data_IF_224842417866
#
_entry.id   IF_224842417866
#
_cell.length_a   1.000
_cell.length_b   1.000
_cell.length_c   1.000
_cell.angle_alpha   90.00
_cell.angle_beta   90.00
_cell.angle_gamma   90.00
#
_symmetry.space_group_name_H-M   'P 1'
#
loop_
_entity.id
_entity.type
_entity.pdbx_description
1 polymer ?
2 non-polymer ?
3 non-polymer ?
4 water ?
#
# COMPACT_ATOMS: atom_id res chain seq x y z
N UNK A 1 -21.40 -22.61 -6.80
CA UNK A 1 -22.72 -21.88 -6.68
C UNK A 1 -22.48 -20.39 -6.82
N UNK A 2 -23.53 -19.62 -7.11
CA UNK A 2 -23.32 -18.23 -7.47
C UNK A 2 -22.73 -17.41 -6.29
N UNK A 3 -23.09 -17.78 -5.05
CA UNK A 3 -22.49 -17.09 -3.90
C UNK A 3 -20.96 -17.20 -3.93
N UNK A 4 -20.48 -18.40 -4.23
CA UNK A 4 -19.05 -18.61 -4.26
C UNK A 4 -18.40 -17.82 -5.39
N UNK A 5 -19.08 -17.74 -6.53
CA UNK A 5 -18.55 -17.03 -7.69
C UNK A 5 -18.43 -15.55 -7.40
N UNK A 6 -19.46 -14.99 -6.76
CA UNK A 6 -19.45 -13.57 -6.44
C UNK A 6 -18.43 -13.27 -5.37
N UNK A 7 -18.25 -14.22 -4.46
CA UNK A 7 -17.25 -14.03 -3.39
C UNK A 7 -15.81 -14.12 -3.93
N UNK A 8 -15.60 -15.02 -4.90
CA UNK A 8 -14.32 -15.15 -5.58
C UNK A 8 -14.09 -13.87 -6.40
N UNK A 9 -15.16 -13.33 -6.97
CA UNK A 9 -15.07 -12.07 -7.70
C UNK A 9 -14.56 -10.93 -6.81
N UNK A 10 -15.09 -10.81 -5.58
CA UNK A 10 -14.61 -9.82 -4.65
C UNK A 10 -13.13 -9.98 -4.37
N UNK A 11 -12.68 -11.24 -4.19
CA UNK A 11 -11.24 -11.45 -4.01
C UNK A 11 -10.48 -10.98 -5.27
N UNK A 12 -10.94 -11.40 -6.45
CA UNK A 12 -10.25 -11.01 -7.67
C UNK A 12 -10.14 -9.49 -7.81
N UNK A 13 -11.21 -8.77 -7.49
CA UNK A 13 -11.18 -7.26 -7.57
C UNK A 13 -10.18 -6.64 -6.60
N UNK A 14 -10.10 -7.23 -5.40
CA UNK A 14 -9.05 -6.86 -4.43
C UNK A 14 -7.65 -7.09 -4.98
N UNK A 15 -7.37 -8.31 -5.45
CA UNK A 15 -6.10 -8.62 -6.06
C UNK A 15 -5.76 -7.68 -7.24
N UNK A 16 -6.71 -7.47 -8.14
CA UNK A 16 -6.47 -6.56 -9.26
C UNK A 16 -6.15 -5.11 -8.85
N UNK A 17 -6.45 -4.75 -7.60
CA UNK A 17 -6.27 -3.39 -7.14
C UNK A 17 -4.89 -3.17 -6.51
N UNK A 18 -4.12 -4.25 -6.31
CA UNK A 18 -2.89 -4.12 -5.50
C UNK A 18 -1.80 -3.30 -6.21
N UNK A 19 -1.62 -3.48 -7.52
CA UNK A 19 -0.61 -2.66 -8.23
C UNK A 19 -0.91 -1.14 -8.08
N UNK A 20 -2.16 -0.77 -8.26
CA UNK A 20 -2.55 0.63 -8.13
C UNK A 20 -2.37 1.10 -6.69
N UNK A 21 -2.79 0.28 -5.73
CA UNK A 21 -2.53 0.61 -4.31
C UNK A 21 -1.04 0.79 -3.98
N UNK A 22 -0.19 -0.10 -4.51
CA UNK A 22 1.25 -0.03 -4.30
C UNK A 22 1.78 1.26 -4.88
N UNK A 23 1.39 1.55 -6.12
CA UNK A 23 1.95 2.75 -6.72
C UNK A 23 1.51 3.99 -5.96
N UNK A 24 0.27 3.98 -5.48
CA UNK A 24 -0.30 5.07 -4.69
C UNK A 24 0.48 5.24 -3.39
N UNK A 25 0.81 4.13 -2.73
CA UNK A 25 1.54 4.20 -1.47
C UNK A 25 2.92 4.77 -1.71
N UNK A 26 3.61 4.30 -2.76
CA UNK A 26 4.93 4.83 -3.08
C UNK A 26 4.86 6.33 -3.35
N UNK A 27 3.84 6.75 -4.09
CA UNK A 27 3.73 8.16 -4.46
C UNK A 27 3.51 9.00 -3.19
N UNK A 28 2.70 8.48 -2.26
CA UNK A 28 2.50 9.15 -0.96
C UNK A 28 3.83 9.30 -0.19
N UNK A 29 4.62 8.22 -0.13
CA UNK A 29 5.88 8.24 0.63
C UNK A 29 6.88 9.21 -0.03
N UNK A 30 6.94 9.15 -1.35
CA UNK A 30 7.79 10.08 -2.11
C UNK A 30 7.40 11.53 -1.84
N UNK A 31 6.10 11.83 -1.83
CA UNK A 31 5.67 13.22 -1.54
C UNK A 31 6.07 13.60 -0.10
N UNK A 32 5.85 12.70 0.84
CA UNK A 32 6.27 12.96 2.22
C UNK A 32 7.75 13.27 2.32
N UNK A 33 8.59 12.45 1.66
CA UNK A 33 10.07 12.67 1.77
C UNK A 33 10.49 13.97 1.09
N UNK A 34 9.78 14.34 0.03
CA UNK A 34 10.01 15.61 -0.64
C UNK A 34 9.70 16.76 0.30
N UNK A 35 8.55 16.70 0.96
CA UNK A 35 8.20 17.75 1.88
C UNK A 35 9.17 17.80 3.05
N UNK A 36 9.59 16.62 3.52
CA UNK A 36 10.51 16.61 4.64
C UNK A 36 11.84 17.26 4.26
N UNK A 37 12.29 16.96 3.05
CA UNK A 37 13.52 17.52 2.56
C UNK A 37 13.43 19.03 2.37
N UNK A 38 12.26 19.49 1.93
CA UNK A 38 12.04 20.95 1.81
C UNK A 38 12.10 21.62 3.17
N UNK A 39 11.57 20.95 4.20
CA UNK A 39 11.64 21.51 5.56
C UNK A 39 13.09 21.53 6.04
N UNK A 40 13.82 20.44 5.76
CA UNK A 40 15.25 20.43 6.04
C UNK A 40 15.96 21.62 5.41
N UNK A 41 15.71 21.86 4.13
CA UNK A 41 16.40 22.96 3.43
C UNK A 41 16.05 24.31 4.07
N UNK A 42 14.80 24.50 4.46
CA UNK A 42 14.41 25.73 5.14
C UNK A 42 15.19 25.91 6.45
N UNK A 43 15.33 24.83 7.21
CA UNK A 43 15.97 24.90 8.51
C UNK A 43 17.48 25.15 8.31
N UNK A 44 18.07 24.59 7.24
CA UNK A 44 19.53 24.75 7.01
C UNK A 44 19.86 26.18 6.53
N UNK A 45 18.97 26.75 5.73
CA UNK A 45 19.05 28.17 5.38
C UNK A 45 18.93 29.07 6.61
N UNK A 46 18.01 28.70 7.51
CA UNK A 46 17.82 29.45 8.75
C UNK A 46 19.11 29.46 9.60
N UNK A 47 19.84 28.35 9.61
CA UNK A 47 21.15 28.29 10.29
C UNK A 47 22.16 29.27 9.69
N UNK A 48 22.21 29.34 8.38
CA UNK A 48 23.14 30.26 7.73
C UNK A 48 22.75 31.71 7.94
N UNK A 49 21.45 31.98 7.96
CA UNK A 49 20.95 33.35 8.22
C UNK A 49 21.37 33.78 9.63
N UNK A 50 21.29 32.83 10.56
CA UNK A 50 21.70 33.03 11.96
C UNK A 50 23.19 33.27 12.05
N UNK A 51 23.96 32.52 11.27
CA UNK A 51 25.41 32.62 11.28
C UNK A 51 25.85 34.00 10.77
N UNK A 52 25.26 34.45 9.67
CA UNK A 52 25.49 35.83 9.19
C UNK A 52 25.23 36.88 10.27
N UNK A 53 24.12 36.73 11.00
CA UNK A 53 23.73 37.65 12.05
C UNK A 53 24.65 37.55 13.29
N UNK A 54 25.38 36.44 13.41
CA UNK A 54 26.11 36.06 14.65
C UNK A 54 25.18 36.03 15.87
N UNK A 55 23.97 35.50 15.67
CA UNK A 55 22.97 35.45 16.73
C UNK A 55 22.00 34.32 16.47
N UNK A 56 21.65 33.59 17.52
CA UNK A 56 20.60 32.58 17.43
C UNK A 56 21.08 31.29 16.80
N UNK A 57 22.40 31.11 16.74
CA UNK A 57 22.98 30.03 15.93
C UNK A 57 22.72 28.68 16.61
N UNK A 58 22.90 28.62 17.93
CA UNK A 58 22.61 27.36 18.64
C UNK A 58 21.23 26.82 18.34
N UNK A 59 20.22 27.65 18.56
CA UNK A 59 18.85 27.17 18.42
C UNK A 59 18.54 26.80 16.97
N UNK A 60 19.04 27.57 16.00
CA UNK A 60 18.77 27.22 14.59
C UNK A 60 19.44 25.88 14.29
N UNK A 61 20.66 25.70 14.79
CA UNK A 61 21.43 24.50 14.46
C UNK A 61 20.72 23.27 15.04
N UNK A 62 20.19 23.41 16.25
CA UNK A 62 19.54 22.27 16.89
C UNK A 62 18.28 21.92 16.14
N UNK A 63 17.57 22.94 15.68
CA UNK A 63 16.36 22.70 14.93
C UNK A 63 16.70 22.05 13.59
N UNK A 64 17.74 22.53 12.91
CA UNK A 64 18.14 21.95 11.62
C UNK A 64 18.58 20.49 11.72
N UNK A 65 19.28 20.17 12.80
CA UNK A 65 19.69 18.79 13.04
C UNK A 65 18.45 17.89 13.12
N UNK A 66 17.43 18.33 13.85
CA UNK A 66 16.18 17.55 13.93
C UNK A 66 15.48 17.40 12.60
N UNK A 67 15.45 18.49 11.84
CA UNK A 67 14.76 18.46 10.55
C UNK A 67 15.49 17.57 9.58
N UNK A 68 16.82 17.65 9.59
CA UNK A 68 17.67 16.82 8.73
C UNK A 68 17.53 15.34 9.06
N UNK A 69 17.56 15.00 10.35
CA UNK A 69 17.38 13.60 10.75
C UNK A 69 16.01 13.07 10.30
N UNK A 70 14.98 13.91 10.39
CA UNK A 70 13.64 13.52 9.96
C UNK A 70 13.56 13.31 8.47
N UNK A 71 14.22 14.16 7.68
CA UNK A 71 14.26 13.99 6.22
C UNK A 71 15.01 12.72 5.84
N UNK A 72 16.04 12.38 6.63
CA UNK A 72 16.82 11.20 6.35
C UNK A 72 15.95 9.96 6.58
N UNK A 73 15.21 9.97 7.66
CA UNK A 73 14.28 8.89 7.95
C UNK A 73 13.23 8.73 6.82
N UNK A 74 12.71 9.85 6.37
CA UNK A 74 11.76 9.84 5.25
C UNK A 74 12.38 9.23 4.02
N UNK A 75 13.64 9.57 3.73
CA UNK A 75 14.30 9.06 2.52
C UNK A 75 14.52 7.54 2.58
N UNK A 76 14.73 7.03 3.79
CA UNK A 76 14.89 5.60 3.97
C UNK A 76 13.57 4.91 3.62
N UNK A 77 12.46 5.52 4.02
CA UNK A 77 11.16 4.93 3.74
C UNK A 77 10.89 4.83 2.24
N UNK A 78 11.36 5.81 1.46
CA UNK A 78 11.14 5.75 0.01
C UNK A 78 11.74 4.45 -0.53
N UNK A 79 12.96 4.15 -0.10
CA UNK A 79 13.66 2.96 -0.55
C UNK A 79 12.88 1.69 -0.13
N UNK A 80 12.43 1.66 1.11
CA UNK A 80 11.66 0.52 1.64
C UNK A 80 10.31 0.37 0.91
N UNK A 81 9.61 1.49 0.72
CA UNK A 81 8.31 1.48 0.04
C UNK A 81 8.40 0.89 -1.38
N UNK A 82 9.42 1.29 -2.16
CA UNK A 82 9.56 0.82 -3.55
C UNK A 82 9.80 -0.70 -3.56
N UNK A 83 10.50 -1.17 -2.56
CA UNK A 83 10.78 -2.61 -2.44
C UNK A 83 9.51 -3.33 -2.05
N UNK A 84 8.81 -2.81 -1.04
CA UNK A 84 7.55 -3.42 -0.60
C UNK A 84 6.51 -3.46 -1.71
N UNK A 85 6.48 -2.42 -2.52
CA UNK A 85 5.51 -2.35 -3.61
C UNK A 85 5.84 -3.40 -4.68
N UNK A 86 7.12 -3.48 -5.05
CA UNK A 86 7.53 -4.42 -6.13
C UNK A 86 7.40 -5.87 -5.62
N UNK A 87 7.70 -6.10 -4.34
CA UNK A 87 7.51 -7.45 -3.78
C UNK A 87 6.03 -7.84 -3.86
N UNK A 88 5.16 -6.93 -3.47
CA UNK A 88 3.74 -7.27 -3.41
C UNK A 88 3.14 -7.49 -4.81
N UNK A 89 3.54 -6.64 -5.75
CA UNK A 89 3.13 -6.83 -7.15
C UNK A 89 3.60 -8.18 -7.70
N UNK A 90 4.85 -8.55 -7.39
CA UNK A 90 5.43 -9.85 -7.81
C UNK A 90 4.70 -11.03 -7.17
N UNK A 91 4.42 -10.90 -5.87
CA UNK A 91 3.76 -11.96 -5.13
C UNK A 91 2.37 -12.25 -5.66
N UNK A 92 1.69 -11.24 -6.19
CA UNK A 92 0.28 -11.40 -6.51
C UNK A 92 0.01 -11.70 -7.97
N UNK A 93 1.06 -11.61 -8.79
CA UNK A 93 0.94 -11.80 -10.23
C UNK A 93 0.28 -13.15 -10.49
N UNK A 94 0.82 -14.22 -9.90
CA UNK A 94 0.29 -15.55 -10.17
C UNK A 94 -1.14 -15.71 -9.65
N UNK A 95 -1.44 -15.08 -8.52
CA UNK A 95 -2.78 -15.17 -7.92
C UNK A 95 -3.84 -14.45 -8.78
N UNK A 96 -3.48 -13.30 -9.32
CA UNK A 96 -4.36 -12.62 -10.26
C UNK A 96 -4.62 -13.46 -11.50
N UNK A 97 -3.57 -14.04 -12.06
CA UNK A 97 -3.75 -14.83 -13.27
C UNK A 97 -4.65 -16.06 -13.01
N UNK A 98 -4.34 -16.78 -11.94
CA UNK A 98 -5.10 -17.93 -11.54
C UNK A 98 -6.57 -17.63 -11.26
N UNK A 99 -6.83 -16.57 -10.49
CA UNK A 99 -8.18 -16.22 -10.13
C UNK A 99 -8.93 -15.77 -11.37
N UNK A 100 -8.28 -14.94 -12.19
CA UNK A 100 -8.95 -14.45 -13.40
C UNK A 100 -9.34 -15.65 -14.28
N UNK A 101 -8.45 -16.62 -14.35
CA UNK A 101 -8.68 -17.75 -15.23
C UNK A 101 -9.83 -18.59 -14.72
N UNK A 102 -9.88 -18.79 -13.40
CA UNK A 102 -11.05 -19.46 -12.81
C UNK A 102 -12.37 -18.80 -13.21
N UNK A 103 -12.37 -17.47 -13.20
CA UNK A 103 -13.62 -16.74 -13.40
C UNK A 103 -13.96 -16.77 -14.88
N UNK A 104 -12.95 -16.64 -15.74
CA UNK A 104 -13.26 -16.64 -17.20
C UNK A 104 -13.74 -17.99 -17.68
N UNK A 105 -13.32 -19.07 -17.02
CA UNK A 105 -13.83 -20.40 -17.35
C UNK A 105 -15.27 -20.55 -16.92
N UNK A 106 -15.60 -19.96 -15.77
CA UNK A 106 -16.98 -20.01 -15.26
C UNK A 106 -17.90 -19.21 -16.15
N UNK A 107 -17.37 -18.14 -16.76
CA UNK A 107 -18.20 -17.29 -17.60
C UNK A 107 -18.68 -18.05 -18.83
N UNK A 108 -17.90 -19.02 -19.28
CA UNK A 108 -18.24 -19.76 -20.51
C UNK A 108 -18.62 -21.21 -20.20
N UNK A 109 -18.84 -21.51 -18.93
CA UNK A 109 -18.93 -22.91 -18.51
C UNK A 109 -20.23 -23.55 -19.00
N UNK A 110 -20.07 -24.45 -19.97
CA UNK A 110 -21.02 -25.52 -20.29
C UNK A 110 -22.07 -25.78 -19.21
N UNK A 111 -22.54 -24.64 -16.18
CA UNK A 111 -22.92 -23.55 -15.29
C UNK A 111 -24.21 -22.92 -15.79
N UNK A 112 -25.11 -22.61 -14.85
CA UNK A 112 -26.36 -21.92 -15.18
C UNK A 112 -26.14 -20.43 -15.46
N UNK A 113 -27.23 -19.69 -15.64
CA UNK A 113 -27.10 -18.32 -16.11
C UNK A 113 -26.53 -17.36 -15.06
N UNK A 114 -27.06 -17.39 -13.82
CA UNK A 114 -26.56 -16.40 -12.85
C UNK A 114 -25.07 -16.61 -12.58
N UNK A 115 -24.61 -17.84 -12.75
CA UNK A 115 -23.20 -18.15 -12.51
C UNK A 115 -22.34 -17.63 -13.66
N UNK A 116 -22.77 -17.86 -14.90
CA UNK A 116 -22.00 -17.31 -16.04
C UNK A 116 -21.94 -15.80 -15.96
N UNK A 117 -23.09 -15.22 -15.62
CA UNK A 117 -23.25 -13.78 -15.55
C UNK A 117 -22.40 -13.14 -14.46
N UNK A 118 -22.42 -13.75 -13.27
CA UNK A 118 -21.64 -13.25 -12.13
C UNK A 118 -20.14 -13.30 -12.50
N UNK A 119 -19.73 -14.39 -13.16
CA UNK A 119 -18.35 -14.50 -13.63
C UNK A 119 -18.01 -13.50 -14.75
N UNK A 120 -18.90 -13.39 -15.75
CA UNK A 120 -18.62 -12.52 -16.88
C UNK A 120 -18.55 -11.06 -16.44
N UNK A 121 -19.43 -10.65 -15.53
CA UNK A 121 -19.47 -9.26 -15.13
C UNK A 121 -18.35 -8.95 -14.12
N UNK A 122 -17.53 -9.94 -13.81
CA UNK A 122 -16.42 -9.69 -12.88
C UNK A 122 -15.17 -9.06 -13.52
N UNK A 123 -15.31 -7.85 -14.04
CA UNK A 123 -14.21 -7.17 -14.67
C UNK A 123 -13.83 -6.01 -13.78
N UNK A 124 -12.60 -5.52 -13.92
CA UNK A 124 -12.22 -4.34 -13.17
C UNK A 124 -11.69 -4.64 -11.78
N UNK A 125 -11.16 -3.59 -11.17
CA UNK A 125 -10.50 -3.65 -9.87
C UNK A 125 -11.35 -2.94 -8.82
N UNK A 126 -11.24 -3.41 -7.56
CA UNK A 126 -11.81 -2.67 -6.46
C UNK A 126 -11.19 -1.27 -6.33
N UNK A 127 -11.89 -0.35 -5.67
CA UNK A 127 -11.25 0.92 -5.33
C UNK A 127 -10.77 0.88 -3.89
N UNK A 128 -9.67 1.57 -3.61
CA UNK A 128 -9.28 1.87 -2.23
C UNK A 128 -9.09 0.59 -1.41
N UNK A 129 -8.34 -0.34 -1.98
CA UNK A 129 -8.05 -1.62 -1.33
C UNK A 129 -7.13 -1.34 -0.15
N UNK A 130 -7.44 -1.93 1.00
CA UNK A 130 -6.60 -1.83 2.17
C UNK A 130 -6.29 -3.22 2.71
N UNK A 131 -5.36 -3.32 3.64
CA UNK A 131 -5.12 -4.63 4.23
C UNK A 131 -6.41 -5.17 4.85
N UNK A 132 -7.25 -4.29 5.38
CA UNK A 132 -8.53 -4.72 5.97
C UNK A 132 -9.52 -5.23 4.90
N UNK A 133 -9.71 -4.49 3.81
CA UNK A 133 -10.69 -4.94 2.77
C UNK A 133 -10.24 -6.23 2.08
N UNK A 134 -8.94 -6.34 1.89
CA UNK A 134 -8.32 -7.54 1.32
C UNK A 134 -8.46 -8.74 2.28
N UNK A 135 -8.18 -8.54 3.57
CA UNK A 135 -8.38 -9.63 4.53
C UNK A 135 -9.84 -10.09 4.58
N UNK A 136 -10.76 -9.13 4.59
CA UNK A 136 -12.16 -9.47 4.66
C UNK A 136 -12.59 -10.31 3.46
N UNK A 137 -12.10 -9.93 2.28
CA UNK A 137 -12.46 -10.63 1.05
C UNK A 137 -11.98 -12.09 1.11
N UNK A 138 -10.76 -12.31 1.59
CA UNK A 138 -10.28 -13.69 1.68
C UNK A 138 -11.02 -14.46 2.77
N UNK A 139 -11.27 -13.83 3.93
CA UNK A 139 -12.12 -14.45 5.00
C UNK A 139 -13.47 -14.94 4.43
N UNK A 140 -14.10 -14.10 3.60
CA UNK A 140 -15.42 -14.41 3.07
C UNK A 140 -15.36 -15.62 2.17
N UNK A 141 -14.32 -15.66 1.33
CA UNK A 141 -14.12 -16.82 0.47
C UNK A 141 -13.80 -18.10 1.28
N UNK A 142 -12.96 -17.96 2.30
CA UNK A 142 -12.61 -19.09 3.18
C UNK A 142 -13.86 -19.66 3.85
N UNK A 143 -14.74 -18.78 4.26
CA UNK A 143 -15.97 -19.19 4.95
C UNK A 143 -16.89 -20.07 4.12
N UNK A 144 -16.90 -19.87 2.79
CA UNK A 144 -17.73 -20.69 1.90
C UNK A 144 -17.14 -22.09 1.62
N UNK A 145 -15.84 -22.25 1.88
CA UNK A 145 -15.12 -23.44 1.52
C UNK A 145 -14.38 -24.05 2.70
N UNK A 146 -15.13 -24.65 3.64
CA UNK A 146 -14.47 -25.07 4.89
C UNK A 146 -13.34 -26.07 4.66
N UNK A 147 -13.46 -26.94 3.66
CA UNK A 147 -12.36 -27.88 3.37
C UNK A 147 -11.05 -27.18 2.96
N UNK A 148 -11.18 -25.98 2.38
CA UNK A 148 -10.02 -25.26 1.85
C UNK A 148 -9.74 -23.96 2.57
N UNK A 149 -10.41 -23.73 3.71
CA UNK A 149 -10.42 -22.39 4.36
C UNK A 149 -9.06 -21.97 4.93
N UNK A 150 -8.39 -22.87 5.64
CA UNK A 150 -7.05 -22.58 6.18
C UNK A 150 -6.13 -22.17 5.04
N UNK A 151 -6.24 -22.84 3.90
CA UNK A 151 -5.34 -22.56 2.78
C UNK A 151 -5.62 -21.17 2.18
N UNK A 152 -6.89 -20.91 1.95
CA UNK A 152 -7.34 -19.62 1.39
C UNK A 152 -6.91 -18.45 2.28
N UNK A 153 -7.08 -18.59 3.59
CA UNK A 153 -6.67 -17.52 4.51
C UNK A 153 -5.14 -17.34 4.43
N UNK A 154 -4.37 -18.43 4.29
CA UNK A 154 -2.93 -18.23 4.21
C UNK A 154 -2.46 -17.62 2.90
N UNK A 155 -3.11 -17.98 1.79
CA UNK A 155 -2.88 -17.33 0.50
C UNK A 155 -3.08 -15.85 0.66
N UNK A 156 -4.18 -15.50 1.30
CA UNK A 156 -4.50 -14.09 1.45
C UNK A 156 -3.56 -13.39 2.40
N UNK A 157 -3.08 -14.12 3.41
CA UNK A 157 -2.28 -13.50 4.46
C UNK A 157 -0.99 -12.88 3.89
N UNK A 158 -0.44 -13.49 2.84
CA UNK A 158 0.72 -12.96 2.15
C UNK A 158 0.47 -11.51 1.68
N UNK A 159 -0.71 -11.28 1.12
CA UNK A 159 -1.00 -10.01 0.46
C UNK A 159 -1.39 -9.04 1.56
N UNK A 160 -2.04 -9.56 2.60
CA UNK A 160 -2.45 -8.72 3.71
C UNK A 160 -1.18 -8.18 4.39
N UNK A 161 -0.19 -9.05 4.56
CA UNK A 161 1.09 -8.66 5.14
C UNK A 161 1.76 -7.62 4.26
N UNK A 162 1.76 -7.86 2.95
CA UNK A 162 2.51 -6.94 2.08
C UNK A 162 1.85 -5.57 2.03
N UNK A 163 0.52 -5.57 2.04
CA UNK A 163 -0.21 -4.30 2.05
C UNK A 163 -0.07 -3.57 3.39
N UNK A 164 -0.12 -4.30 4.50
CA UNK A 164 0.16 -3.69 5.81
C UNK A 164 1.55 -3.01 5.83
N UNK A 165 2.53 -3.64 5.20
CA UNK A 165 3.90 -3.06 5.13
C UNK A 165 3.83 -1.72 4.45
N UNK A 166 3.10 -1.66 3.32
CA UNK A 166 3.06 -0.38 2.57
C UNK A 166 2.28 0.66 3.35
N UNK A 167 1.25 0.21 4.08
CA UNK A 167 0.46 1.12 4.93
C UNK A 167 1.33 1.65 6.05
N UNK A 168 2.19 0.79 6.60
CA UNK A 168 3.13 1.25 7.64
C UNK A 168 4.14 2.20 7.03
N UNK A 169 4.61 1.88 5.83
CA UNK A 169 5.51 2.80 5.15
C UNK A 169 4.91 4.21 5.01
N UNK A 170 3.66 4.29 4.54
CA UNK A 170 2.94 5.56 4.42
C UNK A 170 2.91 6.33 5.76
N UNK A 171 2.52 5.63 6.83
CA UNK A 171 2.50 6.25 8.15
C UNK A 171 3.90 6.76 8.57
N UNK A 172 4.89 5.88 8.45
CA UNK A 172 6.26 6.18 8.88
C UNK A 172 6.85 7.40 8.15
N UNK A 173 6.58 7.49 6.86
CA UNK A 173 7.05 8.63 6.10
C UNK A 173 6.26 9.90 6.41
N UNK A 174 4.97 9.74 6.75
CA UNK A 174 4.12 10.88 7.11
C UNK A 174 4.57 11.43 8.45
N UNK A 175 4.96 10.54 9.35
CA UNK A 175 5.47 10.96 10.69
C UNK A 175 6.79 11.70 10.54
N UNK A 176 7.61 11.24 9.60
CA UNK A 176 8.90 11.86 9.38
C UNK A 176 8.72 13.27 8.81
N UNK A 177 7.90 13.41 7.78
CA UNK A 177 7.49 14.76 7.30
C UNK A 177 6.94 15.67 8.40
N UNK A 178 6.08 15.12 9.27
CA UNK A 178 5.48 15.91 10.34
C UNK A 178 6.55 16.40 11.34
N UNK A 179 7.46 15.53 11.74
CA UNK A 179 8.56 15.99 12.61
C UNK A 179 9.48 17.01 11.94
N UNK A 180 9.71 16.82 10.63
CA UNK A 180 10.62 17.73 9.89
C UNK A 180 10.04 19.14 9.88
N UNK A 181 8.74 19.21 9.61
CA UNK A 181 8.05 20.49 9.57
C UNK A 181 7.92 21.10 10.99
N UNK A 182 7.72 20.27 12.00
CA UNK A 182 7.62 20.79 13.37
C UNK A 182 8.96 21.33 13.85
N UNK A 183 10.05 20.75 13.35
CA UNK A 183 11.38 21.16 13.79
C UNK A 183 11.67 22.54 13.22
N UNK A 184 11.22 22.75 11.98
CA UNK A 184 11.53 23.96 11.24
C UNK A 184 10.42 25.00 11.47
X LIG B 1 -5.18 -16.45 -4.17
X LIG C 1 20.08 21.64 2.52
X LIG D 1 9.38 30.48 3.48
X LIG E 1 -3.34 -25.46 4.73
X LIG F 1 -9.36 -5.05 -14.23
X LIG F 1 -8.14 -4.58 -13.73
X LIG F 1 -9.48 -5.62 -15.65
X LIG F 1 -10.21 -4.81 -16.65
X LIG F 1 -9.89 -7.06 -15.27
X LIG F 1 -11.06 -7.67 -15.78
#
# INVERSE_FOLDING_TARGET
>A
KVEEVQTMCDVARQLRALETASQSAVAAVVSSAREASEAKERAEKAVERAKSKKRGVDTATEAAARAAAAAQRAETVVSDARKHAADLTAASKDAIETTDESLRLLATCEADEPIRTAAKKCTGAAAEVTSKSLESAFDALAELLPDGADDIREHGAVFVKGLKSLEDDVRTAGEAKYEAEKAE
>B hetero
1 IOD I
>C hetero
1 IOD I
>D hetero
1 IOD I
>E hetero
1 IOD I
>F hetero
1 GOL C1 O1 C2 O2 C3 O3
#
